data_IF_536570878608
#
_entry.id   IF_536570878608
#
_cell.length_a   1.000
_cell.length_b   1.000
_cell.length_c   1.000
_cell.angle_alpha   90.00
_cell.angle_beta   90.00
_cell.angle_gamma   90.00
#
_symmetry.space_group_name_H-M   'P 1'
#
loop_
_entity.id
_entity.type
_entity.pdbx_description
1 polymer ?
#
# COMPACT_ATOMS: atom_id res chain seq x y z
N UNK A 1 9.77 6.69 6.68
CA UNK A 1 9.83 4.83 6.77
C UNK A 1 9.65 3.80 7.48
N UNK A 2 10.20 3.76 8.97
CA UNK A 2 10.26 2.64 9.88
C UNK A 2 8.45 2.15 10.06
N UNK A 3 7.23 3.12 9.91
CA UNK A 3 6.24 3.31 10.65
C UNK A 3 5.45 1.96 9.40
N UNK A 4 5.53 1.59 8.90
CA UNK A 4 5.24 0.55 7.91
C UNK A 4 6.18 -0.73 7.08
N UNK A 5 7.31 -0.31 7.75
CA UNK A 5 8.58 -1.52 7.17
C UNK A 5 8.90 -3.00 7.27
N UNK A 6 7.25 -2.97 7.80
CA UNK A 6 6.95 -4.49 8.17
C UNK A 6 5.19 -4.86 7.45
N UNK A 7 4.65 -4.01 7.05
CA UNK A 7 3.51 -4.15 6.23
C UNK A 7 3.75 -4.64 4.70
N UNK A 8 3.41 -5.59 3.81
CA UNK A 8 3.06 -5.26 2.51
C UNK A 8 1.65 -4.50 2.31
N UNK A 9 1.64 -3.38 1.82
CA UNK A 9 0.44 -2.41 1.58
C UNK A 9 0.27 -2.96 0.08
N UNK A 10 -1.28 -3.17 -0.39
CA UNK A 10 -1.17 -3.36 -1.19
C UNK A 10 -2.58 -1.97 -1.55
N UNK A 11 -2.82 -1.50 -2.63
CA UNK A 11 -3.87 -0.23 -2.98
C UNK A 11 -4.34 -1.01 -4.43
N UNK A 12 -5.49 -1.45 -4.55
CA UNK A 12 -6.56 -1.41 -5.19
C UNK A 12 -7.04 -0.23 -6.24
N UNK A 13 -6.83 -0.11 -7.05
CA UNK A 13 -7.81 1.03 -7.95
C UNK A 13 -8.90 0.31 -8.99
N UNK A 14 -9.98 0.45 -8.34
CA UNK A 14 -11.65 0.19 -8.66
C UNK A 14 -12.30 0.87 -9.04
N UNK A 15 -13.32 0.69 -10.11
CA UNK A 15 -14.40 1.82 -10.71
C UNK A 15 -15.48 2.20 -9.04
N UNK A 16 -15.50 3.70 -9.27
CA UNK A 16 -16.37 4.10 -7.90
C UNK A 16 -16.25 5.33 -7.37
N UNK A 17 -16.74 6.18 -6.74
CA UNK A 17 -16.71 7.37 -6.30
C UNK A 17 -15.29 7.14 -5.03
N UNK A 18 -13.94 7.87 -4.72
CA UNK A 18 -13.50 8.08 -4.20
C UNK A 18 -14.09 8.66 -2.57
N UNK A 19 -13.08 8.67 -1.51
CA UNK A 19 -13.46 9.63 -0.21
C UNK A 19 -13.57 11.20 -1.14
N UNK A 20 -14.42 12.19 0.07
CA UNK A 20 -14.08 13.01 -0.52
C UNK A 20 -13.00 14.09 -0.48
N UNK A 21 -12.04 13.51 0.48
CA UNK A 21 -10.66 14.14 0.22
C UNK A 21 -9.53 13.72 -0.42
N UNK A 22 -10.02 12.98 -1.37
CA UNK A 22 -9.00 11.40 -2.04
C UNK A 22 -8.48 11.93 -3.30
N UNK A 23 -7.50 12.36 -3.44
CA UNK A 23 -6.82 12.62 -4.81
C UNK A 23 -7.72 12.10 -5.97
N UNK A 24 -7.89 10.99 -5.82
CA UNK A 24 -8.55 9.91 -7.15
C UNK A 24 -10.21 10.13 -7.35
N UNK A 25 -10.72 11.24 -6.25
CA UNK A 25 -12.24 11.43 -6.45
C UNK A 25 -12.69 11.96 -7.68
N UNK A 26 -12.23 12.88 -8.88
CA UNK A 26 -12.76 13.48 -9.84
C UNK A 26 -12.52 11.81 -11.04
N UNK A 27 -11.46 10.87 -10.68
CA UNK A 27 -11.16 10.10 -11.91
C UNK A 27 -12.61 8.93 -11.68
N UNK A 28 -13.22 9.39 -11.45
CA UNK A 28 -14.49 7.79 -11.15
C UNK A 28 -13.51 6.54 -10.68
N UNK A 29 -12.76 6.48 -10.11
CA UNK A 29 -12.01 5.56 -9.25
C UNK A 29 -12.30 5.67 -7.78
N UNK A 30 -11.87 4.39 -6.98
CA UNK A 30 -11.56 4.62 -5.89
C UNK A 30 -10.65 3.62 -5.41
N UNK A 31 -9.52 3.88 -4.02
CA UNK A 31 -8.58 2.91 -3.21
C UNK A 31 -9.05 2.39 -2.45
N UNK A 32 -8.73 1.10 -2.16
CA UNK A 32 -8.95 0.26 -1.42
C UNK A 32 -7.81 -0.60 -0.82
N UNK A 33 -7.23 -0.21 0.03
CA UNK A 33 -5.96 -0.43 0.79
C UNK A 33 -6.24 -1.51 1.87
N UNK A 34 -5.33 -2.69 1.46
CA UNK A 34 -5.16 -3.99 2.00
C UNK A 34 -3.73 -3.64 2.86
N UNK A 35 -3.66 -4.47 3.99
CA UNK A 35 -2.12 -4.61 4.76
C UNK A 35 -2.62 -5.92 5.36
N UNK A 36 -1.14 -6.43 5.24
CA UNK A 36 -0.67 -7.69 6.01
C UNK A 36 0.58 -7.20 6.38
N UNK A 37 0.86 -8.65 7.40
CA UNK A 37 2.92 -8.35 7.84
C UNK A 37 3.39 -9.15 6.47
N UNK A 38 4.91 -8.94 6.57
CA UNK A 38 5.21 -9.14 5.62
C UNK A 38 5.64 -10.93 5.99
N UNK A 39 5.79 -12.39 5.13
CA UNK A 39 6.48 -13.14 5.73
C UNK A 39 7.69 -13.46 6.40
N UNK A 40 8.54 -13.97 6.86
CA UNK A 40 9.86 -14.33 7.14
C UNK A 40 10.91 -14.09 5.85
N UNK A 41 10.49 -14.77 4.78
CA UNK A 41 11.31 -14.84 3.60
C UNK A 41 11.30 -13.54 3.18
N UNK A 42 10.07 -12.58 2.99
CA UNK A 42 9.70 -11.28 2.35
C UNK A 42 10.84 -10.51 3.28
N UNK A 43 10.87 -10.41 4.71
CA UNK A 43 11.47 -9.94 5.07
C UNK A 43 12.95 -10.02 5.33
N UNK A 44 13.68 -10.81 4.98
CA UNK A 44 15.06 -11.56 4.67
C UNK A 44 15.42 -10.87 3.22
N UNK A 45 14.63 -10.96 2.57
CA UNK A 45 14.86 -10.05 1.06
C UNK A 45 15.14 -8.65 0.97
N UNK A 46 14.04 -7.72 2.13
CA UNK A 46 14.44 -6.69 2.04
C UNK A 46 15.01 -5.85 2.54
N UNK A 47 15.28 -6.98 3.86
CA UNK A 47 17.13 -6.71 4.78
C UNK A 47 17.97 -6.67 3.89
N UNK A 48 18.26 -6.48 2.79
CA UNK A 48 19.44 -7.01 1.94
C UNK A 48 19.59 -5.40 0.94
N UNK A 49 18.43 -5.05 0.30
CA UNK A 49 18.04 -3.56 -0.05
C UNK A 49 18.55 -2.54 0.91
N UNK A 50 19.36 -2.23 0.35
CA UNK A 50 19.61 -0.41 1.37
C UNK A 50 18.21 0.09 1.29
N UNK A 51 17.44 0.60 2.32
CA UNK A 51 16.72 1.70 2.54
C UNK A 51 16.83 2.89 1.72
N UNK A 52 16.00 2.96 0.33
CA UNK A 52 16.14 3.84 -0.74
C UNK A 52 15.74 5.48 -0.11
#
# INVERSE_FOLDING_TARGET
FNYWSHTHITIDVVPGRGAGFSIEGPTGKRFIIRSRIFTEEETELLAGEPAR
#
